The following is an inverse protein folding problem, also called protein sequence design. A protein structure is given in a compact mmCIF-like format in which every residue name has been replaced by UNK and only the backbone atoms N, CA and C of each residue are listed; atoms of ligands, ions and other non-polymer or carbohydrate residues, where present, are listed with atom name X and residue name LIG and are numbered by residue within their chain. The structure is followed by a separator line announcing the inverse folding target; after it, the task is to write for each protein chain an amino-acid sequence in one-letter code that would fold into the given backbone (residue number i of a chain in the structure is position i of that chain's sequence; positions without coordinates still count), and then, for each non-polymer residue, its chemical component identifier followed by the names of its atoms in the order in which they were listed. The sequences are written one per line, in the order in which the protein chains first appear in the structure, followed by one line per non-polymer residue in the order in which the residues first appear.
data_IF_925248563798
#
_entry.id   IF_925248563798
#
_cell.length_a   1.000
_cell.length_b   1.000
_cell.length_c   1.000
_cell.angle_alpha   90.00
_cell.angle_beta   90.00
_cell.angle_gamma   90.00
#
_symmetry.space_group_name_H-M   'P 1'
#
loop_
_entity.id
_entity.type
_entity.pdbx_description
1 polymer ?
#
# COMPACT_ATOMS: atom_id res chain seq x y z
N UNK A 1 -4.07 -11.80 -13.42
CA UNK A 1 -3.10 -12.17 -12.57
C UNK A 1 -3.27 -11.27 -11.29
N UNK A 2 -3.28 -11.76 -9.72
CA UNK A 2 -3.31 -10.61 -9.18
C UNK A 2 -2.54 -9.77 -8.50
N UNK A 3 -2.38 -8.47 -9.11
CA UNK A 3 -1.20 -7.68 -8.72
C UNK A 3 -0.77 -7.29 -7.52
N UNK A 4 -1.52 -7.50 -6.26
CA UNK A 4 -0.62 -7.70 -4.46
C UNK A 4 -0.24 -8.85 -4.71
N UNK A 5 -0.44 -10.34 -5.56
CA UNK A 5 0.44 -11.16 -5.45
C UNK A 5 2.04 -11.23 -6.38
N UNK A 6 1.55 -10.19 -7.53
CA UNK A 6 3.07 -9.53 -8.17
C UNK A 6 4.16 -9.25 -7.26
N UNK A 7 3.52 -8.00 -6.55
CA UNK A 7 4.18 -7.26 -5.70
C UNK A 7 4.75 -7.83 -4.60
N UNK A 8 4.07 -8.62 -3.47
CA UNK A 8 4.53 -9.83 -2.96
C UNK A 8 5.70 -10.53 -3.22
N UNK A 9 5.73 -10.84 -4.39
CA UNK A 9 6.69 -11.68 -5.08
C UNK A 9 8.00 -11.19 -5.25
N UNK A 10 7.66 -9.16 -5.48
CA UNK A 10 9.13 -8.61 -5.51
C UNK A 10 9.57 -8.80 -4.04
N UNK A 11 9.00 -8.66 -3.00
CA UNK A 11 9.49 -8.39 -1.48
C UNK A 11 9.30 -9.80 -0.86
N UNK A 12 9.64 -10.72 -1.39
CA UNK A 12 9.03 -12.17 -0.64
C UNK A 12 10.54 -12.64 0.18
N UNK A 13 11.62 -11.82 -0.04
CA UNK A 13 12.93 -11.26 0.59
C UNK A 13 13.22 -10.53 1.42
N UNK A 14 12.74 -9.37 1.66
CA UNK A 14 12.51 -8.64 2.16
C UNK A 14 12.08 -8.36 3.45
N UNK A 15 12.20 -9.00 4.69
CA UNK A 15 11.50 -8.39 6.19
C UNK A 15 10.74 -7.20 6.51
N UNK A 16 11.88 -6.26 6.38
CA UNK A 16 11.02 -5.19 6.74
C UNK A 16 9.98 -4.91 5.82
N UNK A 17 9.07 -5.28 4.89
CA UNK A 17 8.23 -4.79 3.64
C UNK A 17 7.01 -6.06 3.92
N UNK A 18 6.06 -5.12 4.17
CA UNK A 18 5.03 -6.09 3.87
C UNK A 18 3.93 -5.55 3.14
N UNK A 19 3.35 -6.21 2.52
CA UNK A 19 2.26 -6.02 1.37
C UNK A 19 0.73 -6.51 2.04
N UNK A 20 0.03 -5.26 1.70
CA UNK A 20 -1.40 -5.17 2.28
C UNK A 20 -2.05 -5.15 1.14
N UNK A 21 -2.87 -5.70 0.59
CA UNK A 21 -4.16 -6.06 -0.33
C UNK A 21 -5.33 -5.80 0.58
N UNK A 22 -5.49 -4.30 0.17
CA UNK A 22 -7.13 -3.63 0.40
C UNK A 22 -7.50 -4.81 0.01
N UNK A 23 -8.79 -5.81 1.12
CA UNK A 23 -9.68 -6.51 0.64
C UNK A 23 -10.79 -6.46 1.68
N UNK A 24 -11.86 -6.22 1.55
CA UNK A 24 -12.96 -6.03 2.00
C UNK A 24 -13.48 -4.45 2.79
N UNK A 25 -13.83 -4.23 3.74
CA UNK A 25 -13.75 -2.72 4.88
C UNK A 25 -12.52 -2.07 4.93
N UNK A 26 -12.83 -1.02 4.62
CA UNK A 26 -11.74 -0.36 5.50
C UNK A 26 -11.06 -0.27 6.65
N UNK A 27 -12.50 -0.65 7.66
CA UNK A 27 -12.03 -1.06 8.90
C UNK A 27 -10.79 -2.37 8.98
N UNK A 28 -10.80 -3.28 8.17
CA UNK A 28 -10.12 -4.59 8.23
C UNK A 28 -8.73 -4.54 7.73
N UNK A 29 -8.96 -3.48 6.63
CA UNK A 29 -7.62 -2.67 6.10
C UNK A 29 -6.55 -2.35 7.52
N UNK A 30 -7.30 -1.32 7.56
CA UNK A 30 -6.48 -0.51 8.68
C UNK A 30 -5.90 -1.29 10.12
N UNK A 31 -7.16 -2.22 10.47
CA UNK A 31 -6.77 -3.44 11.53
C UNK A 31 -5.53 -4.18 10.83
N UNK A 32 -5.17 -4.00 9.78
CA UNK A 32 -4.17 -5.02 9.18
C UNK A 32 -3.02 -4.55 9.28
N UNK A 33 -2.73 -2.91 8.72
CA UNK A 33 -2.00 -2.15 8.89
C UNK A 33 -1.51 -1.97 10.14
N UNK A 34 -2.28 -1.95 11.43
CA UNK A 34 -1.75 -1.33 12.60
C UNK A 34 -1.19 -2.88 12.77
N UNK A 35 -1.87 -4.19 12.97
CA UNK A 35 -0.89 -5.32 13.14
C UNK A 35 0.62 -5.75 12.63
N UNK A 36 1.00 -5.05 11.52
CA UNK A 36 2.24 -5.32 11.32
C UNK A 36 3.57 -4.80 12.35
N UNK A 37 3.92 -5.59 11.58
CA UNK A 37 5.33 -5.09 12.53
C UNK A 37 6.54 -4.77 11.63
N UNK A 38 6.03 -5.34 10.66
CA UNK A 38 6.93 -4.59 8.97
C UNK A 38 7.40 -3.27 9.28
N UNK A 39 8.75 -2.51 8.82
CA UNK A 39 9.54 -1.28 9.04
C UNK A 39 8.66 -0.69 8.05
N UNK A 40 8.14 -1.03 6.92
CA UNK A 40 7.12 -0.75 6.00
C UNK A 40 6.37 -1.19 5.73
N UNK A 41 5.02 -0.45 5.35
CA UNK A 41 3.63 -1.08 5.04
C UNK A 41 3.12 -0.92 3.77
N UNK A 42 3.37 -1.24 2.77
CA UNK A 42 3.13 -1.09 1.23
C UNK A 42 0.93 -1.71 1.16
N UNK A 43 0.48 -0.69 0.99
CA UNK A 43 -1.29 -1.12 0.85
C UNK A 43 -1.18 -1.28 -0.70
N UNK A 44 -2.07 -1.92 -1.12
CA UNK A 44 -2.16 -1.99 -2.33
C UNK A 44 -3.86 -1.73 -2.30
N UNK A 45 -4.42 -0.48 -3.12
CA UNK A 45 -5.62 -0.26 -3.26
C UNK A 45 -6.39 -1.04 -4.51
N UNK A 46 -6.52 -1.70 -4.88
CA UNK A 46 -7.20 -2.33 -6.30
C UNK A 46 -9.07 -1.60 -6.25
N UNK A 47 -9.05 -1.75 -7.59
CA UNK A 47 -10.73 -1.20 -8.32
C UNK A 47 -11.41 -2.54 -7.47
N UNK A 48 -11.50 -3.49 -7.28
CA UNK A 48 -12.28 -3.96 -6.25
C UNK A 48 -12.92 -3.34 -5.33
N UNK A 49 -12.54 -2.25 -4.26
CA UNK A 49 -12.55 -1.73 -3.05
C UNK A 49 -13.93 -1.10 -3.53
N UNK A 50 -15.00 -0.66 -2.57
CA UNK A 50 -15.90 0.25 -2.78
C UNK A 50 -15.36 1.40 -3.07
N UNK A 51 -16.51 2.21 -4.06
CA UNK A 51 -15.46 3.92 -3.96
C UNK A 51 -15.25 4.60 -2.54
N UNK A 52 -16.03 4.33 -1.21
CA UNK A 52 -15.94 4.85 -0.07
C UNK A 52 -14.90 4.56 0.43
N UNK A 53 -15.01 2.83 0.63
CA UNK A 53 -14.08 2.08 1.57
C UNK A 53 -12.37 2.97 1.09
N UNK A 54 -12.20 2.83 -0.58
CA UNK A 54 -11.09 3.18 -1.10
C UNK A 54 -10.90 4.48 -0.31
N UNK A 55 -12.01 5.43 -1.13
CA UNK A 55 -11.46 6.81 -0.25
C UNK A 55 -11.40 7.00 1.24
N UNK A 56 -11.90 6.27 2.06
CA UNK A 56 -11.18 6.46 3.37
C UNK A 56 -9.88 5.56 3.64
N UNK A 57 -9.62 4.62 3.28
CA UNK A 57 -8.56 3.93 3.13
C UNK A 57 -7.05 5.33 2.85
N UNK A 58 -7.42 5.56 1.52
CA UNK A 58 -6.43 6.60 1.12
C UNK A 58 -5.98 7.96 2.03
N UNK A 59 -7.23 8.16 2.13
CA UNK A 59 -7.40 9.52 3.40
C UNK A 59 -6.26 9.07 4.73
N UNK A 60 -6.87 7.95 5.31
CA UNK A 60 -5.83 7.37 6.38
C UNK A 60 -4.83 7.07 6.37
N UNK A 61 -3.97 7.29 5.25
CA UNK A 61 -2.89 6.65 5.14
C UNK A 61 -1.86 7.83 5.49
N UNK A 62 -2.50 9.00 5.44
CA UNK A 62 -1.82 10.30 6.24
C UNK A 62 -1.66 9.55 7.72
N UNK A 63 -2.58 10.11 8.39
CA UNK A 63 -3.07 9.73 9.69
C UNK A 63 -2.42 8.80 10.36
N UNK A 64 -2.31 7.53 9.40
CA UNK A 64 -1.30 6.02 10.23
C UNK A 64 0.14 6.82 9.95
N UNK A 65 0.26 7.20 9.19
CA UNK A 65 2.31 7.94 8.88
C UNK A 65 2.33 8.27 10.18
N UNK A 66 1.39 9.34 10.94
CA UNK A 66 2.06 10.04 12.05
C UNK A 66 1.30 8.79 13.10
N UNK A 67 0.32 7.97 13.03
CA UNK A 67 0.00 7.17 14.25
C UNK A 67 1.03 5.96 14.30
N UNK A 68 2.10 5.61 13.34
CA UNK A 68 3.28 4.87 12.77
C UNK A 68 4.64 4.74 13.55
N UNK A 69 4.81 6.29 13.01
CA UNK A 69 6.00 6.97 13.04
C UNK A 69 6.56 7.09 14.77
N UNK A 70 7.82 7.29 14.29
CA UNK A 70 9.20 6.96 13.77
C UNK A 70 9.30 5.77 12.87
N UNK A 71 8.51 4.34 13.91
CA UNK A 71 9.42 3.50 14.19
C UNK A 71 9.24 2.62 12.58
N UNK A 72 7.71 2.69 12.18
CA UNK A 72 7.04 2.43 10.77
C UNK A 72 6.69 3.37 10.03
N UNK A 73 7.26 2.65 9.14
CA UNK A 73 6.34 3.87 7.23
C UNK A 73 5.94 3.20 6.89
N UNK A 74 4.34 3.99 6.33
CA UNK A 74 3.54 3.63 5.25
C UNK A 74 3.67 4.62 4.00
N UNK A 75 3.18 3.42 3.04
CA UNK A 75 2.58 3.91 2.07
C UNK A 75 1.33 3.30 1.15
N UNK A 76 0.54 3.80 0.21
CA UNK A 76 -0.12 3.31 -0.75
C UNK A 76 0.11 3.59 -2.19
N UNK A 77 -0.22 2.21 -2.73
CA UNK A 77 -0.76 2.18 -4.38
C UNK A 77 -2.34 2.16 -4.40
N UNK A 78 -2.36 3.42 -4.94
CA UNK A 78 -3.61 3.78 -5.78
C UNK A 78 -3.96 3.50 -7.34
N UNK A 79 -4.76 1.98 -7.66
CA UNK A 79 -4.63 1.43 -8.35
C UNK A 79 -5.72 1.73 -9.39
N UNK A 80 -5.69 2.56 -10.54
CA UNK A 80 -6.85 2.97 -11.63
C UNK A 80 -6.85 2.14 -12.89
N UNK A 81 -7.86 2.55 -13.17
CA UNK A 81 -8.06 1.28 -14.68
C UNK A 81 -6.88 1.64 -15.75
N UNK A 82 -6.62 0.87 -16.24
CA UNK A 82 -5.40 0.75 -17.57
C UNK A 82 -4.35 0.39 -17.16
N UNK A 83 -4.07 0.53 -15.55
CA UNK A 83 -2.93 0.40 -14.57
C UNK A 83 -1.72 -0.86 -15.54
N UNK A 84 -0.82 -0.67 -15.92
CA UNK A 84 0.33 -1.78 -16.63
C UNK A 84 0.68 -2.13 -15.37
N UNK A 85 0.83 -3.30 -15.07
CA UNK A 85 1.53 -4.07 -14.34
C UNK A 85 2.85 -4.07 -14.07
N UNK A 86 3.89 -3.77 -15.11
CA UNK A 86 5.20 -3.46 -15.40
C UNK A 86 5.18 -1.71 -14.08
N UNK A 87 4.01 -1.17 -14.40
CA UNK A 87 4.15 0.32 -13.64
C UNK A 87 3.82 0.40 -12.38
N UNK A 88 2.84 -0.92 -12.05
CA UNK A 88 2.49 -0.72 -10.78
C UNK A 88 3.69 -1.23 -9.77
N UNK A 89 4.69 -2.30 -10.36
CA UNK A 89 5.55 -2.96 -9.80
C UNK A 89 6.90 -1.78 -9.85
N UNK A 90 7.10 -0.85 -11.12
CA UNK A 90 8.09 0.02 -10.87
C UNK A 90 7.14 1.14 -9.74
N UNK A 91 6.68 1.69 -9.52
CA UNK A 91 5.76 2.36 -8.80
C UNK A 91 6.55 1.69 -6.99
N UNK A 92 5.36 0.49 -7.12
CA UNK A 92 6.10 -0.42 -5.50
C UNK A 92 7.63 0.01 -4.98
N UNK A 93 8.15 -0.68 -6.00
CA UNK A 93 9.91 -0.29 -5.65
C UNK A 93 10.44 1.03 -5.33
N UNK A 94 10.11 2.01 -6.02
CA UNK A 94 9.97 3.82 -5.79
C UNK A 94 9.69 3.63 -4.35
N UNK A 95 8.23 3.67 -3.96
CA UNK A 95 7.95 3.61 -2.81
C UNK A 95 8.50 3.41 -1.66
N UNK A 96 9.16 1.76 -1.73
CA UNK A 96 9.14 1.28 -0.55
C UNK A 96 10.93 1.52 -0.53
N UNK A 97 11.62 1.75 -1.23
CA UNK A 97 12.82 2.73 -1.57
C UNK A 97 13.37 4.24 -0.66
N UNK A 98 12.53 4.49 -0.91
CA UNK A 98 11.80 5.96 -0.66
C UNK A 98 12.09 6.16 1.13
N UNK A 99 13.39 6.20 1.30
CA UNK A 99 13.49 5.99 3.02
C UNK A 99 13.18 6.99 3.75
N UNK A 100 13.54 8.48 3.17
CA UNK A 100 13.28 9.82 3.80
C UNK A 100 11.34 10.08 3.60
N UNK A 101 10.70 8.90 3.27
CA UNK A 101 9.28 9.59 2.88
C UNK A 101 8.20 8.18 3.63
N UNK A 102 7.27 8.98 4.10
CA UNK A 102 5.89 7.90 4.89
C UNK A 102 4.40 8.86 4.61
N UNK A 103 3.59 8.56 4.78
CA UNK A 103 2.69 8.44 4.34
C UNK A 103 1.76 9.18 3.25
N UNK A 104 2.68 8.52 1.92
CA UNK A 104 2.55 8.72 0.33
C UNK A 104 1.48 7.91 -0.17
N UNK A 105 0.64 8.37 -1.09
CA UNK A 105 0.01 7.63 -1.84
C UNK A 105 0.60 8.18 -3.50
N UNK A 106 0.90 7.13 -4.26
CA UNK A 106 0.35 7.29 -5.33
C UNK A 106 -0.52 6.56 -6.16
N UNK A 107 -0.92 7.25 -7.58
CA UNK A 107 -1.79 6.60 -8.38
C UNK A 107 -1.26 5.88 -9.61
N UNK A 108 -1.58 5.00 -9.96
CA UNK A 108 -1.19 3.98 -11.08
C UNK A 108 -2.21 3.94 -12.25
N UNK A 109 -2.60 4.89 -12.81
CA UNK A 109 -3.17 4.74 -13.75
C UNK A 109 -2.85 4.76 -15.26
N UNK A 110 -3.69 4.04 -16.14
CA UNK A 110 -3.09 4.71 -17.65
C UNK A 110 -3.34 6.43 -18.24
#
# INVERSE_FOLDING_TARGET
MNVSAAVETVFAGNSDVVVIEASGSCHEALSRIRASAARFALVIVGQEISPVDRAMILASVGPLAVELGPDRRIGALDIGAGARQADILETARFLVGAESTTGQVLAASA
#
